data_IF_468210712055
#
_entry.id   IF_468210712055
#
_cell.length_a   1.000
_cell.length_b   1.000
_cell.length_c   1.000
_cell.angle_alpha   90.00
_cell.angle_beta   90.00
_cell.angle_gamma   90.00
#
_symmetry.space_group_name_H-M   'P 1'
#
loop_
_entity.id
_entity.type
_entity.pdbx_description
1 polymer ?
#
# COMPACT_ATOMS: atom_id res chain seq x y z
N UNK A 1 5.49 34.23 -21.33
CA UNK A 1 6.59 33.55 -21.21
C UNK A 1 6.40 31.79 -21.76
N UNK A 2 7.15 31.21 -22.20
CA UNK A 2 7.21 30.31 -23.15
C UNK A 2 6.45 29.26 -21.54
N UNK A 3 5.27 28.48 -22.38
CA UNK A 3 5.06 27.39 -21.25
C UNK A 3 6.44 26.72 -21.34
N UNK A 4 6.81 26.39 -19.89
CA UNK A 4 7.47 25.39 -19.86
C UNK A 4 6.71 23.43 -20.27
N UNK A 5 7.32 23.19 -21.21
CA UNK A 5 7.19 21.64 -21.45
C UNK A 5 8.03 20.76 -20.99
N UNK A 6 7.55 19.70 -21.03
CA UNK A 6 7.42 18.30 -20.25
C UNK A 6 7.00 17.30 -20.81
N UNK A 7 7.46 16.22 -20.74
CA UNK A 7 7.73 14.92 -21.50
C UNK A 7 6.34 14.29 -20.66
N UNK A 8 6.61 14.16 -19.34
CA UNK A 8 5.49 13.49 -18.53
C UNK A 8 5.25 14.47 -17.21
N UNK A 9 3.88 14.90 -17.41
CA UNK A 9 3.62 15.89 -15.86
C UNK A 9 2.66 14.48 -14.77
N UNK A 10 3.35 14.28 -13.65
CA UNK A 10 2.41 13.27 -12.68
C UNK A 10 1.83 14.38 -11.65
N UNK A 11 0.24 13.98 -11.46
CA UNK A 11 -0.15 14.79 -10.27
C UNK A 11 -0.82 13.56 -9.41
N UNK A 12 -0.04 14.45 -8.20
CA UNK A 12 -0.14 13.68 -6.73
C UNK A 12 1.50 13.67 -6.37
N UNK A 13 1.73 14.18 -5.58
CA UNK A 13 2.90 14.06 -4.26
C UNK A 13 2.96 12.60 -3.32
N UNK A 14 2.43 12.02 -3.70
CA UNK A 14 2.52 10.69 -2.52
C UNK A 14 3.28 9.67 -2.98
N UNK A 15 3.43 8.34 -2.73
CA UNK A 15 4.22 7.16 -2.73
C UNK A 15 3.83 6.90 -3.83
N UNK A 16 2.86 6.96 -5.34
CA UNK A 16 2.81 6.49 -6.38
C UNK A 16 3.86 7.44 -7.23
N UNK A 17 3.15 8.68 -7.00
CA UNK A 17 3.73 9.63 -8.07
C UNK A 17 5.27 10.20 -7.49
N UNK A 18 5.99 9.84 -6.38
CA UNK A 18 6.98 9.77 -6.54
C UNK A 18 7.64 8.48 -7.16
N UNK A 19 7.47 7.34 -6.87
CA UNK A 19 8.33 6.35 -7.35
C UNK A 19 7.98 5.81 -9.03
N UNK A 20 6.77 6.61 -9.08
CA UNK A 20 6.63 6.95 -11.16
C UNK A 20 7.17 7.91 -11.29
N UNK A 21 7.42 9.01 -10.55
CA UNK A 21 8.38 9.79 -10.92
C UNK A 21 10.35 9.24 -11.10
N UNK A 22 10.25 8.99 -10.23
CA UNK A 22 11.88 7.46 -9.75
C UNK A 22 12.14 6.77 -11.55
N UNK A 23 10.95 6.32 -11.77
CA UNK A 23 10.83 4.97 -12.91
C UNK A 23 10.73 5.83 -13.96
N UNK A 24 10.54 6.99 -14.31
CA UNK A 24 10.61 8.06 -15.67
C UNK A 24 11.80 9.24 -15.54
N UNK A 25 12.11 9.19 -14.79
CA UNK A 25 13.22 10.51 -15.04
C UNK A 25 14.13 10.48 -15.36
N UNK A 26 14.69 9.26 -15.87
CA UNK A 26 15.98 8.72 -16.44
C UNK A 26 15.93 9.33 -17.86
N UNK A 27 15.02 9.00 -18.39
CA UNK A 27 14.59 8.83 -19.67
C UNK A 27 13.36 9.80 -20.36
N UNK A 28 13.17 10.96 -19.49
CA UNK A 28 12.16 11.57 -19.27
C UNK A 28 11.98 12.94 -18.66
N UNK A 29 11.82 14.15 -19.09
CA UNK A 29 11.44 15.37 -18.59
C UNK A 29 10.02 15.48 -17.93
N UNK A 30 10.35 14.72 -16.69
CA UNK A 30 9.29 14.86 -15.68
C UNK A 30 9.26 15.86 -14.49
N UNK A 31 7.62 16.68 -14.20
CA UNK A 31 7.33 17.31 -13.43
C UNK A 31 6.33 16.80 -12.47
N UNK A 32 6.48 16.95 -11.62
CA UNK A 32 5.62 16.25 -10.19
C UNK A 32 4.63 17.39 -9.94
N UNK A 33 3.28 17.72 -9.74
CA UNK A 33 2.49 19.02 -8.81
C UNK A 33 1.72 17.74 -7.77
N UNK A 34 1.81 18.82 -6.75
CA UNK A 34 1.38 18.00 -5.66
C UNK A 34 0.48 20.04 -5.27
N UNK A 35 -0.63 19.65 -4.28
CA UNK A 35 -1.47 20.81 -3.80
C UNK A 35 -1.12 21.31 -2.64
N UNK A 36 -0.47 19.95 -1.61
CA UNK A 36 -0.14 20.54 -0.59
C UNK A 36 1.56 20.25 -0.26
N UNK A 37 2.02 19.10 0.61
CA UNK A 37 3.00 18.89 0.82
C UNK A 37 3.33 17.23 0.47
N UNK A 38 4.49 16.58 0.05
CA UNK A 38 4.51 15.65 -0.62
C UNK A 38 4.38 14.70 0.91
N UNK A 39 4.30 13.61 0.49
CA UNK A 39 3.48 12.51 1.28
C UNK A 39 2.50 13.20 2.66
N UNK A 40 1.74 13.69 2.43
CA UNK A 40 1.44 14.10 3.14
C UNK A 40 -0.04 13.58 3.69
N UNK A 41 -0.99 13.08 2.41
CA UNK A 41 -2.24 12.43 2.67
C UNK A 41 -2.12 10.62 3.18
N UNK A 42 -2.51 9.66 2.40
CA UNK A 42 -2.45 8.66 2.77
C UNK A 42 -1.09 8.17 2.78
N UNK A 43 -0.08 8.74 2.38
CA UNK A 43 1.01 7.74 2.29
C UNK A 43 1.47 8.16 3.68
N UNK A 44 1.75 9.24 4.11
CA UNK A 44 1.77 9.82 5.82
C UNK A 44 1.39 8.92 6.93
N UNK A 45 0.30 7.80 6.89
CA UNK A 45 -0.63 7.31 7.53
C UNK A 45 -0.42 6.07 7.35
N UNK A 46 0.27 5.18 6.29
CA UNK A 46 1.08 4.19 6.41
C UNK A 46 1.61 3.47 7.61
N UNK A 47 1.36 2.09 7.84
CA UNK A 47 2.37 1.73 9.07
C UNK A 47 3.77 1.22 8.07
N UNK A 48 3.74 1.07 6.59
CA UNK A 48 5.31 1.22 6.24
C UNK A 48 5.30 -0.64 5.95
N UNK A 49 4.41 -1.36 6.45
CA UNK A 49 4.21 -3.00 6.27
C UNK A 49 4.82 -3.52 5.06
N UNK A 50 5.76 -4.28 4.46
CA UNK A 50 6.05 -5.06 3.71
C UNK A 50 6.33 -6.28 3.82
N UNK A 51 4.57 -7.02 3.24
CA UNK A 51 4.23 -8.21 3.85
C UNK A 51 3.92 -9.18 2.05
N UNK A 52 4.38 -8.62 0.50
CA UNK A 52 3.64 -9.27 -0.41
C UNK A 52 3.60 -10.56 -0.89
N UNK A 53 4.29 -11.19 -0.24
CA UNK A 53 3.95 -12.74 -0.79
C UNK A 53 2.56 -12.97 0.20
N UNK A 54 2.35 -12.46 0.75
CA UNK A 54 0.81 -12.94 1.62
C UNK A 54 -0.65 -11.81 0.98
N UNK A 55 -0.09 -10.31 0.87
CA UNK A 55 -1.31 -9.74 0.69
C UNK A 55 -1.14 -9.58 -0.93
N UNK A 56 -0.47 -9.67 -1.73
CA UNK A 56 -0.18 -9.85 -3.33
C UNK A 56 -0.63 -11.73 -3.78
N UNK A 57 -1.29 -12.45 -3.26
CA UNK A 57 -1.31 -13.64 -2.95
C UNK A 57 -1.62 -14.26 -4.46
N UNK A 58 -2.51 -13.45 -5.05
CA UNK A 58 -3.31 -13.81 -6.04
C UNK A 58 -2.55 -13.07 -7.77
N UNK A 59 -1.34 -12.32 -7.46
CA UNK A 59 -0.29 -12.04 -8.39
C UNK A 59 1.05 -11.85 -8.31
N UNK A 60 1.30 -13.06 -7.61
CA UNK A 60 2.76 -13.30 -6.98
C UNK A 60 4.17 -12.49 -7.61
N UNK A 61 4.10 -12.78 -9.20
CA UNK A 61 5.43 -12.06 -10.22
C UNK A 61 5.59 -10.93 -9.72
N UNK A 62 4.16 -9.63 -9.48
CA UNK A 62 4.51 -8.30 -8.82
C UNK A 62 4.82 -8.83 -7.73
N UNK A 63 4.43 -8.97 -6.63
CA UNK A 63 4.86 -9.55 -5.35
C UNK A 63 6.24 -10.16 -5.51
N UNK A 64 6.61 -10.78 -5.97
CA UNK A 64 8.19 -11.06 -6.55
C UNK A 64 9.10 -10.12 -6.80
N UNK A 65 8.33 -9.01 -8.16
CA UNK A 65 9.43 -8.04 -7.80
C UNK A 65 9.37 -6.91 -7.03
N UNK A 66 8.65 -6.80 -6.77
CA UNK A 66 8.43 -5.90 -4.89
C UNK A 66 9.38 -6.04 -4.11
N UNK A 67 9.26 -7.56 -3.54
CA UNK A 67 10.29 -7.82 -2.94
C UNK A 67 11.75 -7.84 -2.90
N UNK A 68 11.98 -8.21 -3.95
CA UNK A 68 13.75 -8.14 -4.56
C UNK A 68 14.20 -6.64 -5.04
N UNK A 69 13.32 -5.94 -5.26
CA UNK A 69 13.35 -4.50 -5.74
C UNK A 69 13.66 -4.13 -3.80
N UNK A 70 12.97 -4.29 -2.57
CA UNK A 70 13.22 -4.08 -1.51
C UNK A 70 14.45 -4.29 -1.36
N UNK A 71 14.81 -5.91 -1.38
CA UNK A 71 16.42 -6.30 -1.06
C UNK A 71 17.31 -5.57 -1.33
N UNK A 72 16.90 -5.38 -2.90
CA UNK A 72 18.19 -4.89 -3.90
C UNK A 72 18.66 -2.70 -3.10
N UNK A 73 17.17 -2.39 -3.15
CA UNK A 73 17.18 -1.01 -2.65
C UNK A 73 17.54 -0.89 -1.15
N UNK A 74 17.94 -1.32 -0.25
CA UNK A 74 17.64 -1.67 1.07
C UNK A 74 19.19 -0.69 1.33
N UNK A 75 19.24 0.02 2.18
CA UNK A 75 20.70 0.60 2.58
C UNK A 75 21.02 2.00 1.49
N UNK A 76 19.91 2.59 0.35
CA UNK A 76 20.29 3.15 0.03
C UNK A 76 19.99 4.73 0.36
N UNK A 77 20.30 5.68 0.19
CA UNK A 77 20.38 6.89 0.71
C UNK A 77 20.23 7.18 2.85
N UNK A 78 18.98 8.14 3.00
CA UNK A 78 18.34 7.69 4.26
C UNK A 78 17.46 6.92 4.39
N UNK A 79 16.80 5.72 3.24
CA UNK A 79 16.09 4.88 3.41
C UNK A 79 16.66 3.69 4.39
N UNK A 80 15.87 3.36 5.53
CA UNK A 80 16.14 2.09 5.90
C UNK A 80 14.89 1.11 5.44
N UNK A 81 15.45 -0.30 5.13
CA UNK A 81 14.70 -1.63 5.45
C UNK A 81 14.34 -2.25 6.37
N UNK A 82 13.60 -2.05 7.58
CA UNK A 82 13.92 -3.36 8.68
C UNK A 82 13.42 -4.40 8.08
N UNK A 83 14.37 -5.51 7.82
CA UNK A 83 14.36 -7.34 7.32
C UNK A 83 13.43 -7.55 8.88
N UNK A 84 12.61 -8.38 8.42
CA UNK A 84 12.15 -9.82 9.10
C UNK A 84 11.10 -10.13 8.59
N UNK A 85 11.29 -11.57 8.95
CA UNK A 85 10.50 -13.06 8.53
C UNK A 85 9.20 -12.26 8.67
N UNK A 86 8.26 -12.28 7.58
CA UNK A 86 6.67 -12.55 7.79
C UNK A 86 6.33 -13.65 8.15
N UNK A 87 5.38 -14.03 9.19
CA UNK A 87 4.62 -14.74 10.24
C UNK A 87 3.24 -15.01 9.76
N UNK A 88 2.58 -15.63 8.88
CA UNK A 88 1.23 -15.50 9.26
C UNK A 88 0.96 -16.76 9.90
N UNK A 89 0.09 -16.43 11.01
CA UNK A 89 -0.29 -17.43 12.08
C UNK A 89 -1.71 -17.92 11.37
N UNK A 90 -1.83 -19.45 11.50
CA UNK A 90 -2.98 -20.58 11.14
C UNK A 90 -3.90 -20.57 12.12
N UNK A 91 -4.78 -19.54 12.56
CA UNK A 91 -6.23 -19.89 13.32
C UNK A 91 -6.57 -21.67 13.15
N UNK A 92 -6.99 -22.76 13.82
CA UNK A 92 -7.57 -23.70 13.97
C UNK A 92 -8.85 -23.67 12.91
N UNK A 93 -9.12 -24.67 12.03
CA UNK A 93 -10.49 -24.61 11.08
C UNK A 93 -9.43 -23.93 9.55
N UNK A 94 -8.32 -22.98 9.64
CA UNK A 94 -8.40 -22.42 8.45
C UNK A 94 -7.31 -23.31 7.62
N UNK A 95 -6.61 -24.36 7.98
CA UNK A 95 -5.73 -25.06 7.53
C UNK A 95 -5.68 -25.43 5.94
N UNK A 96 -7.31 -25.77 5.81
CA UNK A 96 -7.32 -26.03 3.99
C UNK A 96 -6.66 -24.91 2.94
N UNK A 97 -6.99 -23.15 3.84
CA UNK A 97 -7.12 -22.43 3.16
C UNK A 97 -5.60 -22.10 2.82
N UNK A 98 -5.07 -21.76 4.33
CA UNK A 98 -3.19 -21.75 4.63
C UNK A 98 -2.69 -22.44 3.84
N UNK A 99 -2.83 -23.97 3.58
CA UNK A 99 -2.05 -24.78 2.27
C UNK A 99 -2.46 -24.75 1.02
N UNK A 100 -3.55 -23.82 0.70
CA UNK A 100 -3.50 -23.35 -0.70
C UNK A 100 -2.49 -22.24 -0.96
N UNK A 101 -2.41 -21.34 -0.13
CA UNK A 101 -2.12 -20.08 -0.22
C UNK A 101 -0.28 -20.19 -0.09
N UNK A 102 -0.13 -21.09 0.73
CA UNK A 102 1.49 -21.81 0.69
C UNK A 102 1.97 -22.42 -0.53
N UNK A 103 0.92 -23.25 -1.01
CA UNK A 103 1.30 -23.72 -2.49
C UNK A 103 1.70 -22.80 -3.32
N UNK A 104 0.51 -21.91 -3.34
CA UNK A 104 0.96 -20.48 -4.28
C UNK A 104 2.25 -19.72 -4.11
N UNK A 105 2.46 -19.33 -2.84
CA UNK A 105 3.27 -18.98 -2.77
C UNK A 105 4.85 -19.65 -2.98
N UNK A 106 5.00 -20.97 -2.03
CA UNK A 106 6.67 -21.57 -2.53
C UNK A 106 6.44 -21.65 -4.23
N UNK A 107 5.94 -21.33 -4.90
CA UNK A 107 6.40 -21.34 -6.51
C UNK A 107 7.17 -20.22 -6.50
N UNK A 108 6.91 -19.03 -6.38
CA UNK A 108 8.18 -17.23 -6.00
C UNK A 108 8.90 -17.47 -5.23
N UNK A 109 8.43 -17.83 -3.86
CA UNK A 109 9.12 -17.36 -2.27
C UNK A 109 9.42 -18.40 -1.70
N UNK A 110 11.16 -17.97 -0.79
CA UNK A 110 11.38 -18.99 -0.24
C UNK A 110 10.71 -18.92 1.11
N UNK A 111 9.70 -19.83 1.77
CA UNK A 111 9.01 -20.02 2.08
C UNK A 111 9.08 -21.24 3.05
N UNK A 112 8.43 -21.24 4.47
CA UNK A 112 8.15 -22.66 5.00
C UNK A 112 6.69 -22.83 5.69
N UNK A 113 5.78 -23.61 5.53
CA UNK A 113 4.55 -24.09 6.15
C UNK A 113 4.97 -25.21 7.57
N UNK A 114 4.68 -24.69 8.52
CA UNK A 114 5.16 -24.66 9.73
C UNK A 114 3.84 -25.74 10.54
N UNK A 115 3.55 -26.53 10.91
CA UNK A 115 2.09 -27.69 10.99
C UNK A 115 2.06 -27.98 12.69
N UNK A 116 3.42 -26.80 13.41
CA UNK A 116 3.07 -27.24 14.60
C UNK A 116 3.49 -26.25 15.33
N UNK A 117 2.77 -25.85 17.04
CA UNK A 117 3.27 -24.70 17.19
C UNK A 117 4.17 -24.78 18.20
N UNK A 118 5.05 -25.95 18.62
CA UNK A 118 5.70 -26.42 19.35
C UNK A 118 7.26 -25.87 18.42
N UNK A 119 7.05 -25.99 17.24
CA UNK A 119 8.07 -25.30 16.24
C UNK A 119 8.49 -23.79 16.15
N UNK A 120 7.24 -23.63 15.61
CA UNK A 120 6.81 -22.35 16.18
C UNK A 120 7.70 -21.50 17.36
N UNK A 121 7.29 -22.09 18.61
CA UNK A 121 7.80 -21.87 20.21
C UNK A 121 9.39 -22.24 20.21
N UNK A 122 9.52 -23.00 19.26
CA UNK A 122 11.19 -23.35 19.23
C UNK A 122 12.24 -21.91 18.19
N UNK A 123 11.27 -21.88 16.87
CA UNK A 123 11.95 -20.53 16.40
C UNK A 123 12.11 -19.07 16.83
N UNK A 124 11.08 -18.90 17.63
CA UNK A 124 10.42 -17.21 18.23
C UNK A 124 10.50 -17.94 19.42
N UNK A 125 10.92 -18.01 20.47
CA UNK A 125 10.93 -18.97 21.99
C UNK A 125 10.52 -17.25 22.99
N UNK A 126 9.43 -17.90 23.48
CA UNK A 126 8.69 -16.51 24.78
C UNK A 126 8.00 -15.43 23.77
N UNK A 127 8.19 -15.21 22.08
CA UNK A 127 7.32 -14.45 21.07
C UNK A 127 6.13 -14.45 21.45
N UNK A 128 5.39 -15.57 21.11
CA UNK A 128 3.81 -15.63 20.90
C UNK A 128 2.96 -16.54 21.99
N UNK A 129 1.63 -16.20 22.03
CA UNK A 129 0.86 -17.17 22.65
C UNK A 129 0.01 -18.05 21.78
N UNK A 130 0.15 -19.07 21.46
CA UNK A 130 -0.21 -20.12 20.65
C UNK A 130 -0.91 -20.78 20.37
N UNK A 131 -2.02 -20.83 21.50
CA UNK A 131 -2.85 -21.63 21.75
C UNK A 131 -4.11 -21.68 21.03
N UNK A 132 -4.43 -20.35 20.02
CA UNK A 132 -5.40 -20.39 19.16
C UNK A 132 -4.99 -20.49 17.61
N UNK A 133 -4.21 -21.18 17.43
CA UNK A 133 -3.40 -21.35 16.26
C UNK A 133 -2.55 -23.01 16.28
N UNK A 134 -2.64 -23.35 14.89
CA UNK A 134 -2.31 -24.98 14.63
C UNK A 134 -0.51 -24.65 13.49
N UNK A 135 -0.88 -23.68 13.40
CA UNK A 135 1.05 -23.54 12.82
C UNK A 135 0.93 -22.59 11.62
N UNK A 136 1.73 -21.89 11.39
CA UNK A 136 2.03 -20.64 10.41
C UNK A 136 2.89 -21.12 9.26
N UNK A 137 2.51 -20.04 8.52
CA UNK A 137 3.37 -19.34 6.81
C UNK A 137 4.55 -18.71 6.89
N UNK A 138 5.67 -19.14 7.41
CA UNK A 138 6.50 -18.06 7.22
C UNK A 138 7.48 -18.04 5.96
N UNK A 139 7.60 -16.87 5.73
CA UNK A 139 8.38 -16.10 3.98
C UNK A 139 9.40 -15.51 4.96
N UNK A 140 10.55 -15.61 3.83
CA UNK A 140 11.78 -14.76 4.60
C UNK A 140 12.35 -13.48 4.35
N UNK A 141 11.43 -13.13 3.01
CA UNK A 141 11.61 -11.51 2.70
C UNK A 141 9.84 -10.83 2.99
N UNK A 142 10.75 -9.91 3.62
CA UNK A 142 9.64 -8.78 4.52
C UNK A 142 10.03 -8.09 5.27
N UNK A 143 9.08 -7.21 6.10
CA UNK A 143 9.85 -6.16 7.20
C UNK A 143 8.90 -4.90 7.28
N UNK A 144 9.24 -3.89 7.63
CA UNK A 144 8.97 -2.64 7.27
C UNK A 144 9.83 -1.41 6.87
N UNK A 145 9.33 -0.13 6.73
CA UNK A 145 9.95 1.06 6.50
C UNK A 145 9.38 2.17 6.83
N UNK A 146 10.11 2.93 7.01
CA UNK A 146 8.97 4.64 7.14
C UNK A 146 8.47 4.76 6.00
N UNK A 147 7.38 5.33 5.67
CA UNK A 147 6.79 5.58 4.48
C UNK A 147 6.97 6.95 4.38
N UNK A 148 6.94 7.60 5.00
CA UNK A 148 7.74 9.18 4.82
C UNK A 148 9.25 8.94 3.96
N UNK A 149 9.96 8.53 5.03
CA UNK A 149 11.74 8.59 4.60
C UNK A 149 11.35 7.94 3.40
N UNK A 150 10.86 6.66 3.14
CA UNK A 150 10.69 5.94 1.99
C UNK A 150 10.44 6.64 0.51
N UNK A 151 9.26 7.40 0.83
CA UNK A 151 8.58 8.41 -0.32
C UNK A 151 9.59 9.54 -0.82
N UNK A 152 10.20 10.23 0.13
CA UNK A 152 11.15 11.21 -0.06
C UNK A 152 12.48 10.73 -0.56
N UNK A 153 12.49 9.59 0.15
CA UNK A 153 13.86 8.96 -1.45
C UNK A 153 13.93 8.85 -2.40
N UNK A 154 12.19 8.00 -2.82
CA UNK A 154 12.47 7.85 -4.30
C UNK A 154 12.54 9.59 -4.97
N UNK A 155 11.70 10.71 -4.31
CA UNK A 155 11.61 11.72 -4.69
C UNK A 155 12.98 12.46 -4.95
N UNK A 156 13.93 11.89 -4.23
CA UNK A 156 15.35 12.68 -4.21
C UNK A 156 16.08 11.39 -5.48
N UNK A 157 15.67 10.81 -5.82
CA UNK A 157 16.36 9.53 -6.80
C UNK A 157 15.69 10.10 -7.91
N UNK A 158 13.99 10.88 -8.08
CA UNK A 158 13.83 11.09 -9.25
C UNK A 158 14.65 12.57 -9.83
N UNK A 159 15.11 13.53 -8.52
CA UNK A 159 15.52 14.92 -8.49
C UNK A 159 16.74 15.04 -9.15
N UNK A 160 17.75 13.71 -8.57
CA UNK A 160 19.30 13.44 -8.79
C UNK A 160 19.25 12.75 -10.58
N UNK A 161 18.37 12.11 -10.92
CA UNK A 161 17.50 11.84 -12.39
C UNK A 161 17.26 12.88 -13.23
N UNK A 162 16.35 14.27 -12.95
CA UNK A 162 16.04 15.72 -13.70
C UNK A 162 15.06 15.60 -13.27
N UNK A 163 14.14 14.97 -12.51
CA UNK A 163 12.67 15.05 -12.29
C UNK A 163 12.18 16.37 -11.37
N UNK A 164 11.64 17.46 -11.43
CA UNK A 164 10.76 18.49 -10.94
C UNK A 164 10.07 18.03 -9.98
N UNK A 165 9.72 19.06 -9.09
CA UNK A 165 9.06 18.95 -8.15
C UNK A 165 8.23 20.04 -7.48
N UNK A 166 6.88 20.27 -7.73
CA UNK A 166 6.18 21.21 -7.69
C UNK A 166 5.52 21.31 -6.35
N UNK A 167 5.06 22.03 -5.18
CA UNK A 167 4.06 21.96 -4.11
C UNK A 167 2.91 23.28 -3.99
N UNK A 168 2.11 23.24 -3.26
CA UNK A 168 0.94 24.38 -3.07
C UNK A 168 0.41 24.35 -4.95
N UNK A 169 0.63 23.52 -5.59
CA UNK A 169 0.28 24.01 -7.08
C UNK A 169 -1.22 22.79 -6.94
N UNK A 170 -2.65 23.30 -7.28
CA UNK A 170 -3.46 22.22 -7.33
C UNK A 170 -3.54 21.92 -8.71
N UNK A 171 -3.78 20.93 -9.58
CA UNK A 171 -4.00 20.39 -10.70
C UNK A 171 -5.63 20.54 -11.04
N UNK A 172 -6.43 21.33 -11.68
CA UNK A 172 -7.23 21.55 -11.87
C UNK A 172 -8.56 20.79 -12.67
N UNK A 173 -7.19 20.57 -14.07
CA UNK A 173 -7.86 19.32 -15.11
C UNK A 173 -7.23 19.48 -15.55
N UNK A 174 -6.95 18.66 -17.11
CA UNK A 174 -6.36 17.99 -18.03
C UNK A 174 -6.76 18.76 -19.11
N UNK A 175 -5.52 19.46 -20.22
CA UNK A 175 -6.01 20.09 -21.01
C UNK A 175 -5.57 19.09 -21.93
N UNK A 176 -6.76 18.99 -23.99
CA UNK A 176 -6.46 18.28 -24.47
C UNK A 176 -7.25 18.59 -25.90
N UNK A 177 -6.24 18.15 -26.60
CA UNK A 177 -6.68 18.72 -28.33
C UNK A 177 -6.98 17.45 -29.06
N UNK A 178 -7.49 17.12 -29.73
CA UNK A 178 -8.29 15.99 -30.93
C UNK A 178 -7.95 15.18 -30.13
N UNK A 179 -8.29 14.91 -29.11
CA UNK A 179 -8.62 13.50 -28.28
C UNK A 179 -7.03 12.72 -27.50
N UNK A 180 -5.99 13.77 -27.90
CA UNK A 180 -4.64 13.47 -26.92
C UNK A 180 -4.69 15.02 -25.91
N UNK A 181 -3.88 14.48 -24.84
CA UNK A 181 -3.35 15.08 -23.75
C UNK A 181 -2.38 16.47 -24.35
N UNK A 182 -2.53 17.30 -24.05
CA UNK A 182 -1.52 18.67 -23.96
C UNK A 182 -1.13 19.09 -22.56
N UNK A 183 -1.64 18.82 -21.91
CA UNK A 183 -1.11 19.50 -20.61
C UNK A 183 -2.05 19.49 -19.02
N UNK A 184 -1.86 20.05 -18.27
CA UNK A 184 -2.72 19.93 -17.41
C UNK A 184 -2.91 22.14 -17.03
N UNK A 185 -4.01 22.16 -16.28
CA UNK A 185 -4.84 23.40 -16.12
C UNK A 185 -4.49 23.12 -14.55
N UNK A 186 -4.00 24.29 -13.69
CA UNK A 186 -3.67 24.81 -12.04
C UNK A 186 -4.09 26.04 -11.65
N UNK A 187 -4.65 25.87 -10.04
CA UNK A 187 -4.52 27.00 -9.73
C UNK A 187 -3.49 28.73 -9.88
N UNK A 188 -2.25 28.48 -10.46
CA UNK A 188 -1.77 29.07 -10.97
C UNK A 188 -1.39 29.76 -12.13
N UNK A 189 -1.86 28.45 -13.50
CA UNK A 189 -1.68 28.51 -14.75
C UNK A 189 -1.44 27.33 -15.21
N UNK A 190 -1.09 26.79 -16.81
CA UNK A 190 -0.93 25.78 -17.08
C UNK A 190 0.05 25.23 -17.64
N UNK A 191 0.65 24.10 -17.51
CA UNK A 191 1.95 23.00 -17.88
C UNK A 191 1.53 22.44 -19.17
N UNK A 192 2.37 22.36 -20.18
CA UNK A 192 2.23 21.70 -21.21
C UNK A 192 2.92 20.06 -21.30
N UNK A 193 2.33 18.90 -21.72
CA UNK A 193 2.86 17.97 -21.76
C UNK A 193 2.07 17.18 -22.98
N UNK A 194 3.04 15.92 -23.04
CA UNK A 194 2.40 14.89 -24.01
C UNK A 194 1.23 13.58 -23.42
N UNK A 195 2.37 13.69 -22.12
CA UNK A 195 1.40 12.63 -21.09
C UNK A 195 0.88 12.91 -19.69
N UNK A 196 0.24 12.69 -19.01
CA UNK A 196 -0.40 13.52 -17.39
C UNK A 196 -0.56 11.47 -16.65
N UNK A 197 0.13 11.42 -15.65
CA UNK A 197 0.10 10.57 -14.70
C UNK A 197 -0.71 10.76 -13.98
N UNK A 198 -2.47 10.06 -13.32
CA UNK A 198 -2.52 11.08 -12.25
C UNK A 198 -3.01 9.81 -11.37
N UNK A 199 -2.08 10.58 -10.34
CA UNK A 199 -1.90 9.43 -9.07
C UNK A 199 -1.94 9.95 -7.73
N UNK A 200 -3.74 10.54 -7.98
CA UNK A 200 -4.07 11.49 -7.01
C UNK A 200 -4.77 10.96 -5.39
N UNK A 201 -4.37 9.37 -5.35
CA UNK A 201 -5.26 8.24 -4.45
C UNK A 201 -6.44 8.36 -4.97
N UNK A 202 -7.35 8.76 -3.54
CA UNK A 202 -8.87 8.81 -3.81
C UNK A 202 -9.48 9.87 -4.90
N UNK A 203 -8.68 10.85 -4.88
CA UNK A 203 -9.86 11.94 -5.74
C UNK A 203 -9.65 11.75 -6.89
N UNK A 204 -8.44 10.73 -7.33
CA UNK A 204 -8.49 10.21 -8.93
C UNK A 204 -9.86 9.82 -9.73
N UNK A 205 -10.75 9.33 -8.75
CA UNK A 205 -11.55 9.21 -8.94
C UNK A 205 -13.00 10.22 -9.67
N UNK A 206 -12.88 10.98 -9.07
CA UNK A 206 -13.87 12.65 -8.97
C UNK A 206 -13.27 13.13 -10.14
N UNK A 207 -11.40 13.01 -10.08
CA UNK A 207 -10.81 13.79 -10.84
C UNK A 207 -11.12 13.28 -12.66
N UNK A 208 -11.60 12.04 -13.00
CA UNK A 208 -10.96 11.14 -14.52
C UNK A 208 -12.72 11.13 -14.71
N UNK A 209 -13.83 11.65 -13.82
CA UNK A 209 -15.04 10.96 -13.99
C UNK A 209 -15.65 11.47 -15.69
N UNK A 210 -15.00 12.09 -15.88
CA UNK A 210 -15.65 12.96 -17.31
C UNK A 210 -15.57 11.83 -18.02
N UNK A 211 -14.61 11.02 -18.38
CA UNK A 211 -14.24 9.97 -19.46
C UNK A 211 -14.57 8.56 -18.69
N UNK A 212 -14.04 8.04 -17.33
CA UNK A 212 -14.20 6.39 -17.16
C UNK A 212 -14.62 6.68 -15.24
N UNK A 213 -15.84 5.95 -15.63
CA UNK A 213 -16.00 5.42 -13.66
C UNK A 213 -14.79 4.66 -12.76
N UNK A 214 -14.37 5.15 -12.39
CA UNK A 214 -13.82 4.25 -11.16
C UNK A 214 -14.23 3.15 -10.34
N UNK A 215 -13.96 1.52 -10.67
CA UNK A 215 -14.64 1.06 -9.53
C UNK A 215 -13.84 0.79 -8.41
N UNK A 216 -13.70 2.16 -7.67
CA UNK A 216 -13.29 2.39 -6.30
C UNK A 216 -14.14 2.71 -5.05
N UNK A 217 -13.78 2.44 -3.78
CA UNK A 217 -14.34 2.94 -2.59
C UNK A 217 -13.29 3.23 -1.97
N UNK A 218 -13.78 4.62 -1.15
CA UNK A 218 -12.66 4.61 0.42
C UNK A 218 -12.89 3.85 1.34
N UNK A 219 -11.82 3.45 2.00
CA UNK A 219 -12.06 3.01 3.08
C UNK A 219 -10.74 3.69 4.32
N UNK A 220 -10.84 3.25 5.53
CA UNK A 220 -9.63 3.75 6.47
C UNK A 220 -8.84 2.02 7.35
N UNK A 221 -7.89 2.53 7.31
CA UNK A 221 -6.69 1.83 7.60
C UNK A 221 -6.75 2.53 9.41
N UNK A 222 -6.59 1.72 10.43
CA UNK A 222 -6.44 1.99 11.63
C UNK A 222 -5.15 1.67 12.16
N UNK A 223 -4.05 1.97 13.15
CA UNK A 223 -2.89 1.45 13.76
C UNK A 223 -2.69 1.93 15.39
N UNK A 224 -2.69 1.45 16.00
CA UNK A 224 -1.86 1.49 17.66
C UNK A 224 -0.55 1.19 17.98
N UNK A 225 0.15 2.07 18.29
CA UNK A 225 1.46 1.63 19.40
C UNK A 225 1.06 1.04 20.51
N UNK A 226 1.46 0.12 21.33
CA UNK A 226 1.23 -0.68 22.29
C UNK A 226 2.92 -0.47 23.54
N UNK A 227 3.03 0.83 24.26
CA UNK A 227 3.52 0.65 25.25
C UNK A 227 3.82 -0.67 26.07
N UNK A 228 5.07 -1.38 26.06
CA UNK A 228 4.93 -2.60 26.17
C UNK A 228 6.10 -2.98 27.73
N UNK A 229 5.99 -3.64 28.64
CA UNK A 229 6.84 -3.85 29.50
C UNK A 229 8.24 -5.00 29.05
N UNK A 230 8.19 -5.42 27.93
CA UNK A 230 9.20 -6.40 27.69
C UNK A 230 10.15 -5.95 26.50
N UNK A 231 11.27 -6.34 26.35
CA UNK A 231 12.07 -6.18 25.06
C UNK A 231 11.91 -7.01 23.50
N UNK A 232 11.39 -6.40 22.77
CA UNK A 232 11.53 -7.74 21.54
C UNK A 232 12.97 -8.05 20.95
N UNK A 233 13.36 -9.38 20.49
CA UNK A 233 14.51 -9.39 20.12
C UNK A 233 14.09 -9.22 18.74
N UNK A 234 15.86 -9.57 17.96
CA UNK A 234 15.96 -9.10 16.52
C UNK A 234 15.03 -10.07 15.71
N UNK A 235 15.41 -11.26 16.45
CA UNK A 235 14.69 -12.02 15.35
C UNK A 235 12.77 -12.01 15.50
N UNK A 236 12.37 -11.17 16.53
CA UNK A 236 10.54 -11.05 16.38
C UNK A 236 10.08 -10.50 14.70
N UNK A 237 9.45 -11.78 14.74
CA UNK A 237 8.73 -11.50 12.92
C UNK A 237 7.68 -10.19 12.98
N UNK A 238 7.25 -10.20 11.62
CA UNK A 238 5.68 -9.26 11.76
C UNK A 238 4.87 -10.07 11.63
N UNK A 239 3.78 -10.19 12.02
CA UNK A 239 3.26 -11.21 12.58
C UNK A 239 1.45 -10.84 12.01
N UNK A 240 0.97 -12.17 11.27
CA UNK A 240 -0.40 -11.48 10.61
C UNK A 240 -1.72 -13.08 11.52
N UNK A 241 -2.89 -12.36 11.73
CA UNK A 241 -3.57 -13.28 12.11
C UNK A 241 -4.99 -12.75 11.01
N UNK A 242 -5.32 -13.84 10.47
CA UNK A 242 -6.52 -13.64 9.31
C UNK A 242 -7.42 -13.64 10.08
N UNK A 243 -7.56 -14.57 11.20
CA UNK A 243 -8.70 -14.78 11.85
C UNK A 243 -9.15 -12.75 12.88
N UNK A 244 -8.46 -12.82 13.08
CA UNK A 244 -8.62 -11.10 14.03
C UNK A 244 -8.72 -10.01 13.13
N UNK A 245 -7.95 -10.58 11.76
CA UNK A 245 -7.88 -9.20 10.96
C UNK A 245 -6.83 -7.90 11.31
N UNK A 246 -5.63 -8.39 12.51
CA UNK A 246 -5.04 -7.81 13.16
C UNK A 246 -3.47 -8.51 12.54
N UNK A 247 -2.58 -7.22 11.90
CA UNK A 247 -0.75 -7.47 11.82
C UNK A 247 -0.38 -6.61 12.93
N UNK A 248 0.98 -7.52 13.43
CA UNK A 248 1.90 -6.37 14.59
C UNK A 248 3.12 -6.70 14.27
N UNK A 249 4.21 -5.98 14.69
CA UNK A 249 5.83 -6.21 14.71
C UNK A 249 6.06 -5.12 15.96
N UNK A 250 7.38 -5.28 16.48
CA UNK A 250 7.93 -4.09 17.15
C UNK A 250 7.99 -2.82 16.05
N UNK A 251 8.22 -1.87 16.94
CA UNK A 251 8.69 -0.59 16.58
C UNK A 251 10.38 -0.50 17.13
N UNK A 252 11.24 0.51 16.27
CA UNK A 252 12.13 0.47 16.80
C UNK A 252 12.75 1.47 18.15
N UNK A 253 11.31 1.74 19.00
CA UNK A 253 11.37 2.20 20.21
C UNK A 253 10.85 1.51 21.48
N UNK A 254 11.05 0.26 21.05
CA UNK A 254 10.42 -0.45 21.78
C UNK A 254 8.77 -1.47 21.93
N UNK A 255 8.07 -0.42 21.16
CA UNK A 255 6.38 -0.44 21.22
C UNK A 255 6.16 -1.64 20.17
N UNK A 256 5.24 -2.46 20.81
CA UNK A 256 4.30 -2.68 19.97
C UNK A 256 3.31 -2.30 18.85
N UNK A 257 3.52 -2.03 17.62
CA UNK A 257 2.77 -1.93 16.12
C UNK A 257 1.52 -2.60 16.35
N UNK A 258 0.38 -2.09 16.47
CA UNK A 258 -0.61 -3.43 15.96
C UNK A 258 -1.66 -2.17 14.87
N UNK A 259 -1.66 -3.22 13.75
CA UNK A 259 -2.90 -2.82 12.52
C UNK A 259 -3.62 -3.07 12.12
N UNK A 260 -4.67 -3.01 11.40
CA UNK A 260 -5.94 -3.25 11.41
C UNK A 260 -7.27 -2.70 11.02
N UNK A 261 -8.26 -3.44 11.44
CA UNK A 261 -9.75 -2.62 11.98
C UNK A 261 -10.19 -1.67 10.41
N UNK A 262 -9.86 -2.35 9.44
CA UNK A 262 -10.51 -1.76 7.98
C UNK A 262 -11.90 -1.54 8.02
N UNK A 263 -12.71 -0.42 7.66
CA UNK A 263 -14.09 -0.03 7.44
C UNK A 263 -14.52 1.51 6.56
N UNK A 264 -15.03 0.75 5.65
CA UNK A 264 -15.73 1.49 4.40
C UNK A 264 -16.36 3.35 4.98
N UNK A 265 -15.74 4.28 4.14
CA UNK A 265 -16.29 5.16 4.49
C UNK A 265 -16.85 5.92 2.89
N UNK A 266 -18.21 7.08 3.60
CA UNK A 266 -18.79 7.33 2.14
C UNK A 266 -17.85 8.72 1.55
N UNK A 267 -17.11 9.37 2.77
CA UNK A 267 -16.73 10.68 2.49
C UNK A 267 -15.45 10.85 2.88
N UNK A 268 -14.25 10.59 2.33
CA UNK A 268 -13.03 10.71 3.14
C UNK A 268 -12.66 12.20 3.16
N UNK A 269 -12.18 12.66 4.70
CA UNK A 269 -11.89 13.63 4.51
C UNK A 269 -12.42 14.35 5.38
N UNK A 270 -13.34 13.98 5.91
CA UNK A 270 -14.42 14.31 7.73
C UNK A 270 -13.82 13.15 8.38
N UNK A 271 -13.03 14.02 9.44
CA UNK A 271 -13.56 13.51 10.98
C UNK A 271 -12.38 13.20 12.11
N UNK A 272 -11.90 11.73 11.37
CA UNK A 272 -10.73 11.52 12.45
C UNK A 272 -9.51 10.87 12.12
N UNK A 273 -8.55 11.33 12.98
CA UNK A 273 -7.06 10.96 12.99
C UNK A 273 -6.81 10.63 14.22
N UNK A 274 -7.92 9.49 14.98
CA UNK A 274 -7.63 8.87 16.31
C UNK A 274 -8.76 7.78 15.98
N UNK A 275 -8.01 6.36 16.12
CA UNK A 275 -8.67 5.24 16.22
C UNK A 275 -9.90 4.68 16.57
N UNK A 276 -10.52 4.36 16.21
CA UNK A 276 -12.27 3.95 16.77
C UNK A 276 -12.27 3.00 18.18
N UNK A 277 -13.04 3.64 19.22
CA UNK A 277 -13.22 2.56 20.58
C UNK A 277 -13.13 1.40 20.04
N UNK A 278 -14.22 0.77 19.09
CA UNK A 278 -14.15 -0.54 18.71
C UNK A 278 -12.95 -1.37 18.20
N UNK A 279 -12.02 -0.12 17.40
CA UNK A 279 -10.52 -1.05 17.04
C UNK A 279 -9.59 -1.11 18.46
N UNK A 280 -9.83 -0.03 19.43
CA UNK A 280 -8.99 -0.05 20.81
C UNK A 280 -9.05 -1.28 21.13
N UNK A 281 -10.62 -1.14 21.60
CA UNK A 281 -10.97 -3.09 22.28
C UNK A 281 -11.03 -3.63 21.78
N UNK A 282 -10.98 -4.30 20.16
CA UNK A 282 -10.70 -5.10 19.63
C UNK A 282 -9.31 -5.40 20.28
N UNK A 283 -7.70 -4.49 19.42
CA UNK A 283 -6.83 -4.71 20.13
C UNK A 283 -6.50 -4.96 21.37
N UNK A 284 -7.35 -4.29 22.38
CA UNK A 284 -6.91 -4.52 23.54
C UNK A 284 -7.15 -5.94 23.86
N UNK A 285 -8.30 -6.41 23.59
CA UNK A 285 -8.82 -7.91 23.70
C UNK A 285 -8.18 -9.08 23.16
N UNK A 286 -7.15 -8.47 22.06
CA UNK A 286 -7.13 -10.16 20.58
C UNK A 286 -5.16 -10.15 21.22
N UNK A 287 -4.96 -8.67 21.23
CA UNK A 287 -3.10 -8.92 21.30
C UNK A 287 -2.79 -9.76 22.99
N UNK A 288 -3.31 -9.54 23.74
CA UNK A 288 -2.82 -10.48 25.10
C UNK A 288 -2.94 -11.97 24.87
N UNK A 289 -3.74 -12.06 23.98
CA UNK A 289 -3.86 -13.73 23.53
C UNK A 289 -3.26 -14.38 22.52
N UNK A 290 -2.26 -13.64 21.79
CA UNK A 290 -1.24 -13.48 20.76
C UNK A 290 0.36 -13.01 20.71
N UNK A 291 0.38 -12.51 21.88
CA UNK A 291 1.62 -12.07 21.84
C UNK A 291 2.48 -12.21 23.52
N UNK A 292 3.29 -12.54 24.13
CA UNK A 292 3.92 -13.04 25.07
C UNK A 292 4.01 -12.13 26.27
N UNK A 293 3.07 -11.93 27.52
CA UNK A 293 4.11 -10.74 28.14
C UNK A 293 3.55 -9.05 27.80
N UNK A 294 2.21 -8.80 27.03
CA UNK A 294 1.64 -7.86 26.98
C UNK A 294 0.93 -7.68 27.65
N UNK A 295 0.08 -8.33 28.61
CA UNK A 295 -1.12 -7.99 29.23
C UNK A 295 -1.18 -6.72 30.08
N UNK A 296 0.02 -6.21 30.52
CA UNK A 296 -0.29 -4.86 30.58
C UNK A 296 0.50 -3.37 30.01
N UNK A 297 0.15 -4.25 28.54
CA UNK A 297 0.52 -2.96 27.39
C UNK A 297 -0.78 -1.32 27.42
N UNK A 298 -0.14 -0.66 27.05
CA UNK A 298 -1.28 0.95 27.37
C UNK A 298 -0.78 0.90 25.93
N UNK A 299 -2.01 1.96 24.99
CA UNK A 299 -2.09 2.92 24.27
C UNK A 299 -1.16 3.99 24.42
N UNK A 300 -0.02 4.07 23.35
CA UNK A 300 0.71 5.07 23.64
C UNK A 300 0.25 6.08 22.21
N UNK A 301 0.26 5.61 21.16
CA UNK A 301 -0.45 6.30 20.20
C UNK A 301 -1.16 5.65 19.22
N UNK A 302 -1.39 6.06 18.25
CA UNK A 302 -2.19 5.67 17.38
C UNK A 302 -2.63 6.67 16.24
N UNK A 303 -3.24 6.10 14.98
CA UNK A 303 -3.55 6.87 13.91
C UNK A 303 -4.79 6.76 13.03
N UNK A 304 -5.41 7.06 12.33
CA UNK A 304 -6.54 6.59 11.16
C UNK A 304 -6.03 7.19 10.20
N UNK A 305 -5.98 6.52 9.00
CA UNK A 305 -6.27 7.03 7.51
C UNK A 305 -7.45 8.40 7.64
N UNK A 306 -7.54 9.44 7.75
CA UNK A 306 -8.90 10.57 7.45
C UNK A 306 -9.07 10.91 6.58
N UNK A 307 -7.90 10.78 5.12
CA UNK A 307 -8.16 11.13 4.05
C UNK A 307 -8.84 10.00 3.12
N UNK A 308 -9.06 8.72 3.98
CA UNK A 308 -9.17 7.46 3.05
C UNK A 308 -8.23 6.77 2.21
N UNK A 309 -8.03 5.52 1.87
CA UNK A 309 -6.80 4.42 0.97
C UNK A 309 -8.49 4.24 -0.11
N UNK A 310 -7.80 3.34 -1.16
CA UNK A 310 -8.90 3.39 -2.27
C UNK A 310 -8.98 1.70 -2.32
N UNK A 311 -10.09 0.92 -2.27
CA UNK A 311 -10.37 -0.30 -2.43
C UNK A 311 -11.04 -0.55 -3.56
N UNK A 312 -10.25 -1.49 -4.03
CA UNK A 312 -10.61 -1.72 -5.57
C UNK A 312 -11.56 -3.58 -5.04
N UNK A 313 -12.82 -4.00 -6.31
CA UNK A 313 -12.99 -5.21 -6.07
C UNK A 313 -12.22 -6.44 -6.04
N UNK A 314 -11.06 -6.34 -6.75
CA UNK A 314 -10.23 -7.58 -6.16
C UNK A 314 -8.81 -7.35 -5.79
N UNK A 315 -9.02 -6.23 -4.58
CA UNK A 315 -8.06 -6.18 -3.97
C UNK A 315 -6.44 -5.65 -4.84
N UNK A 316 -6.85 -5.36 -5.98
CA UNK A 316 -5.55 -5.14 -6.84
C UNK A 316 -5.51 -3.59 -7.40
N UNK A 317 -4.74 -3.10 -7.46
CA UNK A 317 -4.31 -2.09 -7.86
C UNK A 317 -5.01 -1.55 -9.39
N UNK A 318 -5.30 -0.31 -9.86
CA UNK A 318 -5.39 0.05 -10.81
C UNK A 318 -4.29 0.88 -11.87
N UNK A 319 -3.36 0.14 -12.65
CA UNK A 319 -2.87 1.06 -13.70
C UNK A 319 -3.07 1.35 -14.77
N UNK A 320 -3.75 1.67 -15.76
CA UNK A 320 -4.47 1.69 -16.67
C UNK A 320 -4.10 3.41 -17.92
N UNK A 321 -4.41 3.11 -18.89
CA UNK A 321 -4.67 3.71 -19.93
C UNK A 321 -5.99 3.79 -20.90
N UNK A 322 -6.75 3.71 -20.39
CA UNK A 322 -7.93 3.52 -20.78
C UNK A 322 -8.01 3.78 -22.15
N UNK A 323 -9.22 3.16 -23.19
CA UNK A 323 -9.09 3.46 -24.59
C UNK A 323 -10.16 4.64 -24.20
N UNK A 324 -10.90 4.96 -23.33
CA UNK A 324 -11.90 6.17 -22.99
C UNK A 324 -11.71 7.34 -22.70
N UNK A 325 -10.22 7.09 -22.48
CA UNK A 325 -9.60 8.00 -21.51
C UNK A 325 -9.02 8.74 -22.91
N UNK A 326 -8.46 10.31 -22.69
CA UNK A 326 -7.74 10.86 -24.15
C UNK A 326 -6.21 10.02 -23.72
N UNK A 327 -5.65 10.49 -25.12
CA UNK A 327 -4.80 9.48 -25.56
C UNK A 327 -3.49 10.06 -24.51
N UNK A 328 -2.55 9.54 -24.14
CA UNK A 328 -1.32 10.22 -23.13
C UNK A 328 -1.73 10.19 -21.59
N UNK A 329 -3.42 9.95 -21.27
CA UNK A 329 -3.66 9.95 -20.00
C UNK A 329 -3.34 8.72 -19.11
N UNK A 330 -2.69 8.52 -17.93
CA UNK A 330 -2.50 7.34 -17.46
C UNK A 330 -2.85 7.61 -16.04
N UNK A 331 -3.53 6.20 -15.50
CA UNK A 331 -3.96 5.85 -14.09
C UNK A 331 -3.49 5.21 -13.54
N UNK A 332 -3.42 5.54 -12.18
CA UNK A 332 -2.70 4.89 -11.01
C UNK A 332 -3.12 5.15 -9.94
N UNK A 333 -4.62 4.34 -9.22
CA UNK A 333 -4.99 4.67 -8.21
C UNK A 333 -5.11 3.10 -7.57
N UNK A 334 -6.21 2.83 -6.51
CA UNK A 334 -6.90 1.65 -6.10
C UNK A 334 -5.97 0.81 -5.78
N UNK A 335 -5.18 1.21 -4.45
CA UNK A 335 -3.73 0.52 -3.81
C UNK A 335 -4.47 -0.20 -2.43
N UNK A 336 -5.30 -0.41 -2.45
CA UNK A 336 -6.19 -1.17 -0.98
C UNK A 336 -5.82 -1.57 0.08
N UNK A 337 -4.76 -0.09 0.40
CA UNK A 337 -3.75 -0.49 1.58
C UNK A 337 -2.01 -1.06 1.39
N UNK A 338 -2.05 -1.35 0.14
CA UNK A 338 -0.57 -1.74 -0.52
C UNK A 338 0.48 -0.84 -1.36
N UNK A 339 -0.16 0.65 -0.78
CA UNK A 339 0.44 1.70 -2.02
C UNK A 339 2.41 1.86 -1.75
N UNK A 340 2.48 1.35 -0.02
CA UNK A 340 4.35 1.53 0.11
C UNK A 340 4.82 -0.06 0.04
N UNK A 341 4.31 -0.90 0.20
CA UNK A 341 4.79 -2.45 -0.23
C UNK A 341 4.19 -2.95 -1.97
N UNK A 342 3.99 -2.36 -2.56
CA UNK A 342 3.52 -2.04 -3.83
C UNK A 342 3.70 -1.18 -4.66
N UNK A 343 4.48 0.16 -4.12
CA UNK A 343 5.19 0.97 -4.81
C UNK A 343 6.56 0.53 -6.31
N UNK A 344 7.35 -0.15 -5.43
CA UNK A 344 8.06 -0.94 -6.99
C UNK A 344 6.85 -1.24 -8.03
N UNK A 345 5.60 -2.02 -7.41
CA UNK A 345 5.23 -2.63 -9.07
C UNK A 345 4.26 -1.33 -9.28
N UNK A 346 4.00 -0.17 -8.74
CA UNK A 346 3.73 1.31 -9.20
C UNK A 346 4.26 1.59 -10.45
N UNK A 347 5.50 1.64 -10.03
CA UNK A 347 6.58 2.46 -10.90
C UNK A 347 7.22 2.02 -11.79
N UNK A 348 7.06 0.61 -12.05
CA UNK A 348 7.07 -0.01 -13.34
C UNK A 348 6.00 -0.47 -13.90
N UNK A 349 4.99 -0.30 -13.79
CA UNK A 349 3.61 -0.18 -14.76
C UNK A 349 3.30 0.62 -15.15
N UNK A 350 3.74 1.77 -14.39
CA UNK A 350 3.45 3.54 -14.98
C UNK A 350 4.33 3.57 -15.90
N UNK A 351 5.81 2.94 -15.89
CA UNK A 351 6.84 3.48 -16.81
C UNK A 351 5.92 2.51 -18.18
N UNK A 352 5.95 1.43 -17.74
CA UNK A 352 4.94 0.45 -19.01
C UNK A 352 4.52 1.23 -19.53
N UNK A 353 3.38 1.72 -19.03
CA UNK A 353 2.17 2.07 -20.00
C UNK A 353 2.66 3.88 -20.75
N UNK A 354 3.66 4.88 -19.92
CA UNK A 354 4.23 5.91 -20.43
C UNK A 354 4.88 5.10 -21.82
N UNK A 355 5.94 4.43 -21.67
CA UNK A 355 6.68 4.26 -23.01
C UNK A 355 6.22 3.13 -23.58
N UNK A 356 5.52 2.35 -23.28
CA UNK A 356 5.00 1.20 -23.91
C UNK A 356 6.14 0.01 -24.40
N UNK A 357 6.89 -0.19 -23.34
CA UNK A 357 7.69 -1.03 -22.77
C UNK A 357 7.47 -2.16 -21.67
N UNK A 358 7.35 -3.73 -21.67
CA UNK A 358 6.83 -4.54 -21.40
C UNK A 358 7.06 -4.26 -19.59
N UNK A 359 6.80 -4.67 -19.01
CA UNK A 359 6.54 -4.35 -17.37
C UNK A 359 7.16 -6.02 -17.00
N UNK A 360 7.77 -6.03 -16.44
CA UNK A 360 8.10 -7.48 -15.37
C UNK A 360 7.10 -7.95 -14.69
N UNK A 361 5.83 -7.92 -14.92
CA UNK A 361 4.67 -9.15 -14.59
C UNK A 361 3.61 -8.47 -15.71
N UNK A 362 2.58 -9.40 -15.76
CA UNK A 362 1.80 -9.23 -16.60
C UNK A 362 0.56 -7.93 -15.85
N UNK A 363 0.43 -7.10 -17.07
CA UNK A 363 -0.48 -5.58 -16.68
C UNK A 363 -1.71 -6.26 -16.80
N UNK A 364 -2.22 -7.05 -17.73
CA UNK A 364 -3.53 -7.47 -17.63
C UNK A 364 -4.29 -7.56 -15.95
N UNK A 365 -3.56 -7.58 -15.31
CA UNK A 365 -4.20 -7.36 -14.16
C UNK A 365 -4.33 -6.63 -13.20
N UNK A 366 -3.94 -5.53 -13.74
CA UNK A 366 -4.08 -4.07 -13.24
C UNK A 366 -4.58 -3.12 -14.57
N UNK A 367 -5.18 -3.64 -15.47
CA UNK A 367 -5.90 -2.78 -16.43
C UNK A 367 -7.33 -2.72 -16.26
N UNK A 368 -8.28 -1.92 -16.34
CA UNK A 368 -9.53 -1.79 -16.18
C UNK A 368 -10.86 -3.15 -17.11
N UNK A 369 -10.13 -3.25 -18.19
CA UNK A 369 -10.74 -4.31 -18.96
C UNK A 369 -11.27 -5.62 -17.81
N UNK A 370 -10.27 -5.82 -17.01
CA UNK A 370 -10.50 -6.94 -15.72
C UNK A 370 -11.76 -6.79 -14.83
N UNK A 371 -12.48 -5.93 -14.93
CA UNK A 371 -13.92 -6.02 -14.65
C UNK A 371 -15.10 -5.68 -14.98
N UNK A 372 -15.16 -5.63 -16.59
CA UNK A 372 -16.21 -5.54 -17.42
C UNK A 372 -16.93 -6.81 -17.79
N UNK A 373 -16.22 -8.33 -17.39
CA UNK A 373 -17.20 -9.16 -17.12
C UNK A 373 -17.65 -9.40 -15.29
N UNK A 374 -17.40 -8.49 -14.64
CA UNK A 374 -17.60 -8.46 -13.05
C UNK A 374 -19.21 -8.41 -12.82
N UNK A 375 -19.45 -8.62 -11.40
CA UNK A 375 -20.82 -8.23 -10.91
C UNK A 375 -20.30 -7.02 -9.77
N UNK A 376 -21.63 -6.39 -10.12
CA UNK A 376 -21.24 -4.67 -10.29
C UNK A 376 -21.30 -5.08 -8.55
N UNK A 377 -21.86 -5.99 -7.80
CA UNK A 377 -22.10 -5.94 -5.99
C UNK A 377 -20.97 -6.96 -5.95
N UNK A 378 -20.16 -5.60 -5.01
CA UNK A 378 -18.78 -5.86 -4.65
C UNK A 378 -18.95 -6.68 -3.10
N UNK A 379 -18.51 -7.32 -2.81
CA UNK A 379 -18.51 -7.92 -1.50
C UNK A 379 -16.62 -8.36 -1.54
N UNK A 380 -16.68 -7.50 -0.32
CA UNK A 380 -15.44 -6.95 0.52
C UNK A 380 -14.81 -7.78 1.30
N UNK A 381 -13.96 -9.19 1.40
CA UNK A 381 -13.64 -9.75 2.20
C UNK A 381 -12.78 -9.77 4.02
N UNK A 382 -12.43 -8.42 3.63
CA UNK A 382 -11.97 -7.90 4.55
C UNK A 382 -12.09 -6.66 5.56
N UNK A 383 -12.63 -5.58 5.00
CA UNK A 383 -12.99 -4.29 4.88
C UNK A 383 -14.39 -4.80 5.34
N UNK A 384 -14.55 -4.32 6.62
CA UNK A 384 -15.80 -3.67 7.54
C UNK A 384 -16.87 -2.60 6.97
N UNK A 385 -17.82 -2.75 7.21
CA UNK A 385 -19.22 -2.28 6.61
C UNK A 385 -19.28 -0.52 7.09
N UNK A 386 -19.06 -0.96 8.77
CA UNK A 386 -19.23 -0.14 9.26
C UNK A 386 -17.53 -0.25 10.58
N UNK A 387 -17.01 0.65 11.08
CA UNK A 387 -16.58 0.70 12.45
C UNK A 387 -16.95 0.13 13.62
N UNK A 388 -18.12 -0.14 13.77
CA UNK A 388 -18.70 -0.97 14.95
C UNK A 388 -18.81 -2.42 14.75
N UNK A 389 -18.18 -3.16 13.42
CA UNK A 389 -18.10 -4.15 12.90
C UNK A 389 -16.86 -4.67 13.20
N UNK A 390 -16.01 -4.17 13.51
CA UNK A 390 -14.68 -4.10 13.87
C UNK A 390 -14.62 -5.61 15.33
N UNK A 391 -14.11 -6.55 15.23
CA UNK A 391 -14.16 -7.62 16.13
C UNK A 391 -14.87 -8.62 16.38
N UNK A 392 -16.30 -8.35 15.85
CA UNK A 392 -17.59 -9.37 15.52
C UNK A 392 -17.57 -10.51 14.51
N UNK A 393 -16.58 -10.34 13.78
CA UNK A 393 -15.98 -11.75 12.63
C UNK A 393 -15.53 -12.76 13.41
#
# INVERSE_FOLDING_TARGET
MGSESYDVIIVGGGINGCVAAKFLAEDHDVLVLEKDQLAAATTAKASGLISVAHDYIDHLEAAKYAADFFDEYDGTKEFEFTQRKNLRLIPSGTEELAQSEAAKIEEHFEMEYIDSTSEIEERYPGALELDRFVGAIEVEQGGWVDPYTLTMTYKEDAEDAGAEFETGVEVTGVSTEDGAVTGVETDEGSFAADTVVVAMGWHTKEFVSEWVDLPIRPFRYQWVNLEVQRDFPDYFPVCWDIRSGLYWRPEHNGDLHVGGGTYYVDEPGTVRTSPTESFRRHVAMTIPEQVKDVADARISSGDTCHIGDTATPDERPIHDAPDDCPDGLVISTGMHGFGIMGSPVTGAAVRALVTGEDAPFPMSKYTLDRFDDGPQDWTWTFINESPDDIGNR
#
